data_IF_793501988769
#
_entry.id   IF_793501988769
#
_cell.length_a   1.000
_cell.length_b   1.000
_cell.length_c   1.000
_cell.angle_alpha   90.00
_cell.angle_beta   90.00
_cell.angle_gamma   90.00
#
_symmetry.space_group_name_H-M   'P 1'
#
loop_
_entity.id
_entity.type
_entity.pdbx_description
1 polymer ?
#
# COMPACT_ATOMS: atom_id res chain seq x y z
N UNK A 1 -2.50 16.33 2.17
CA UNK A 1 -3.29 15.80 1.15
C UNK A 1 -4.73 16.69 0.52
N UNK A 2 -5.98 16.60 1.38
CA UNK A 2 -6.88 17.66 1.56
C UNK A 2 -6.54 18.43 0.49
N UNK A 3 -5.88 19.58 0.43
CA UNK A 3 -6.05 20.85 -0.67
C UNK A 3 -5.31 20.15 -2.23
N UNK A 4 -4.88 19.02 -2.34
CA UNK A 4 -4.10 18.68 -3.43
C UNK A 4 -5.50 18.27 -3.88
N UNK A 5 -6.50 17.52 -3.40
CA UNK A 5 -7.67 16.73 -3.99
C UNK A 5 -9.25 17.66 -3.66
N UNK A 6 -8.70 18.74 -3.05
CA UNK A 6 -9.43 20.14 -3.66
C UNK A 6 -9.08 20.40 -5.07
N UNK A 7 -8.06 20.89 -5.28
CA UNK A 7 -7.67 21.47 -6.34
C UNK A 7 -7.72 20.79 -7.45
N UNK A 8 -8.05 19.15 -7.25
CA UNK A 8 -7.94 18.06 -8.56
C UNK A 8 -9.68 17.85 -8.62
N UNK A 9 -10.31 17.68 -7.54
CA UNK A 9 -12.06 18.54 -7.82
C UNK A 9 -12.32 19.68 -8.65
N UNK A 10 -11.62 20.69 -8.30
CA UNK A 10 -11.52 21.74 -9.11
C UNK A 10 -11.46 21.92 -10.77
N UNK A 11 -9.79 21.44 -10.46
CA UNK A 11 -9.88 21.16 -11.92
C UNK A 11 -10.61 20.08 -12.67
N UNK A 12 -11.15 19.02 -12.50
CA UNK A 12 -12.13 18.14 -13.42
C UNK A 12 -13.39 18.91 -13.52
N UNK A 13 -14.09 19.99 -12.80
CA UNK A 13 -15.17 20.53 -13.12
C UNK A 13 -14.97 20.95 -14.23
N UNK A 14 -14.02 21.82 -14.03
CA UNK A 14 -13.31 22.74 -15.08
C UNK A 14 -13.33 22.20 -16.87
N UNK A 15 -12.93 20.64 -16.74
CA UNK A 15 -12.90 19.68 -17.65
C UNK A 15 -13.94 18.79 -18.31
N UNK A 16 -15.18 19.23 -17.19
CA UNK A 16 -16.23 18.74 -18.04
C UNK A 16 -16.51 19.35 -19.43
N UNK A 17 -16.50 20.17 -20.05
CA UNK A 17 -16.32 20.76 -21.25
C UNK A 17 -15.37 20.44 -21.84
N UNK A 18 -14.38 19.69 -21.84
CA UNK A 18 -13.41 19.30 -22.92
C UNK A 18 -13.86 17.76 -23.41
N UNK A 19 -13.61 17.94 -24.62
CA UNK A 19 -14.55 17.14 -25.99
C UNK A 19 -13.81 15.29 -25.59
N UNK A 20 -14.13 14.43 -25.93
CA UNK A 20 -13.81 13.25 -25.57
C UNK A 20 -13.89 12.42 -24.21
N UNK A 21 -12.70 11.55 -24.08
CA UNK A 21 -12.10 11.01 -22.73
C UNK A 21 -11.06 11.66 -22.20
N UNK A 22 -11.06 13.45 -22.30
CA UNK A 22 -9.69 13.90 -21.98
C UNK A 22 -9.70 14.25 -20.29
N UNK A 23 -11.33 14.56 -19.60
CA UNK A 23 -11.42 14.56 -18.55
C UNK A 23 -11.05 12.95 -17.75
N UNK A 24 -11.62 12.02 -18.35
CA UNK A 24 -11.21 10.82 -17.83
C UNK A 24 -10.28 10.48 -17.88
N UNK A 25 -9.46 10.41 -18.65
CA UNK A 25 -8.17 10.24 -18.87
C UNK A 25 -7.04 11.34 -18.02
N UNK A 26 -7.57 12.27 -18.19
CA UNK A 26 -6.64 13.15 -16.72
C UNK A 26 -6.75 12.76 -15.39
N UNK A 27 -8.07 12.49 -14.94
CA UNK A 27 -8.75 11.75 -13.96
C UNK A 27 -7.66 10.51 -13.33
N UNK A 28 -8.12 9.43 -14.42
CA UNK A 28 -7.40 7.97 -13.82
C UNK A 28 -6.19 8.37 -13.85
N UNK A 29 -5.34 8.96 -14.84
CA UNK A 29 -3.62 9.33 -14.60
C UNK A 29 -3.26 9.84 -13.54
N UNK A 30 -3.70 11.15 -12.51
CA UNK A 30 -3.65 11.82 -11.83
C UNK A 30 -4.07 10.87 -10.47
N UNK A 31 -5.15 10.03 -10.56
CA UNK A 31 -5.48 8.96 -9.41
C UNK A 31 -3.67 8.09 -9.23
N UNK A 32 -3.72 7.57 -10.45
CA UNK A 32 -2.50 6.72 -10.79
C UNK A 32 -1.14 7.21 -10.14
N UNK A 33 -0.57 8.43 -10.60
CA UNK A 33 0.20 9.40 -10.32
C UNK A 33 0.03 9.12 -8.80
N UNK A 34 -0.83 9.84 -8.04
CA UNK A 34 -1.03 10.07 -6.61
C UNK A 34 -0.70 8.89 -5.81
N UNK A 35 -1.13 7.37 -5.84
CA UNK A 35 -1.02 6.13 -5.69
C UNK A 35 0.82 6.13 -5.62
N UNK A 36 0.76 6.02 -7.22
CA UNK A 36 2.63 5.75 -7.39
C UNK A 36 3.49 7.13 -6.51
N UNK A 37 3.07 8.14 -6.30
CA UNK A 37 3.71 9.26 -5.08
C UNK A 37 3.76 8.57 -3.81
N UNK A 38 2.39 8.42 -3.13
CA UNK A 38 2.33 8.17 -2.26
C UNK A 38 2.99 6.61 -1.60
N UNK A 39 3.43 5.68 -2.76
CA UNK A 39 3.90 4.32 -2.69
C UNK A 39 5.22 4.89 -2.54
N UNK A 40 6.00 5.67 -2.86
CA UNK A 40 7.22 6.24 -3.18
C UNK A 40 7.63 7.17 -1.80
N UNK A 41 7.03 7.60 -1.37
CA UNK A 41 6.74 8.56 -0.29
C UNK A 41 6.78 7.06 0.84
N UNK A 42 6.16 6.13 1.12
CA UNK A 42 6.09 5.37 1.89
C UNK A 42 7.42 4.48 1.54
N UNK A 43 8.13 4.24 0.07
CA UNK A 43 9.23 3.15 -0.02
C UNK A 43 10.65 3.96 -0.11
N UNK A 44 10.51 5.22 0.69
CA UNK A 44 11.79 6.22 0.50
C UNK A 44 12.63 5.71 0.89
N UNK A 45 14.34 5.54 0.62
CA UNK A 45 15.67 5.13 1.07
C UNK A 45 15.48 5.74 1.83
N UNK A 46 15.38 7.61 1.86
CA UNK A 46 16.29 8.56 2.74
C UNK A 46 14.92 8.06 4.16
N UNK A 47 13.55 7.66 4.46
CA UNK A 47 12.86 7.64 5.13
C UNK A 47 13.69 5.81 5.79
N UNK A 48 14.30 5.92 7.11
CA UNK A 48 14.58 4.94 7.68
C UNK A 48 13.81 4.49 8.42
N UNK A 49 12.96 5.17 9.31
CA UNK A 49 12.31 4.88 10.52
C UNK A 49 10.87 5.20 9.85
N UNK A 50 9.54 4.44 10.78
CA UNK A 50 8.38 5.11 10.27
C UNK A 50 7.75 4.49 11.98
N UNK A 51 6.98 5.41 12.36
CA UNK A 51 6.38 4.66 13.67
C UNK A 51 5.09 4.56 13.47
N UNK A 52 3.87 4.04 14.15
CA UNK A 52 3.12 3.89 14.52
C UNK A 52 1.37 5.12 14.00
N UNK A 53 2.22 6.50 14.14
CA UNK A 53 1.86 7.27 14.11
C UNK A 53 1.87 7.79 12.51
N UNK A 54 3.07 8.04 12.04
CA UNK A 54 3.27 8.37 10.74
C UNK A 54 2.25 7.27 9.95
N UNK A 55 2.09 6.00 9.97
CA UNK A 55 1.51 5.31 9.40
C UNK A 55 0.30 5.23 9.72
N UNK A 56 -0.50 5.79 10.64
CA UNK A 56 -2.02 6.26 10.61
C UNK A 56 -2.34 7.60 10.22
N UNK A 57 -1.02 8.36 10.37
CA UNK A 57 -1.42 9.75 8.94
C UNK A 57 -1.38 9.26 7.40
N UNK A 58 -0.60 8.62 7.16
CA UNK A 58 -0.71 7.94 5.44
C UNK A 58 -1.41 7.46 5.50
N UNK A 59 -2.44 6.13 6.37
CA UNK A 59 -3.68 5.89 6.07
C UNK A 59 -4.70 6.69 6.20
N UNK A 60 -4.83 7.88 7.25
CA UNK A 60 -5.54 8.88 6.97
C UNK A 60 -5.48 9.83 5.23
N UNK A 61 -4.30 9.85 4.75
CA UNK A 61 -4.09 10.74 3.67
C UNK A 61 -4.50 9.50 2.36
N UNK A 62 -4.21 7.79 2.40
CA UNK A 62 -4.97 7.24 1.45
C UNK A 62 -6.55 7.06 1.54
N UNK A 63 -7.23 7.01 2.63
CA UNK A 63 -8.88 7.38 3.10
C UNK A 63 -9.05 8.58 1.82
N UNK A 64 -8.62 9.82 2.26
CA UNK A 64 -9.07 10.94 1.71
C UNK A 64 -8.79 10.90 0.55
N UNK A 65 -7.93 9.73 -0.18
CA UNK A 65 -7.64 9.80 -1.92
C UNK A 65 -8.48 8.69 -1.90
N UNK A 66 -9.08 7.79 -1.22
CA UNK A 66 -10.39 6.86 -1.80
C UNK A 66 -11.76 7.38 -1.77
N UNK A 67 -11.85 8.02 -0.95
CA UNK A 67 -12.71 9.14 -0.91
C UNK A 67 -13.51 9.51 -1.99
N UNK A 68 -12.03 10.91 -2.60
CA UNK A 68 -11.77 11.41 -3.43
C UNK A 68 -12.46 10.37 -4.62
N UNK A 69 -11.54 9.17 -4.82
CA UNK A 69 -11.52 8.25 -6.20
C UNK A 69 -13.40 7.57 -5.85
N UNK A 70 -14.63 7.47 -4.69
CA UNK A 70 -15.33 6.74 -4.35
C UNK A 70 -16.72 8.34 -4.93
N UNK A 71 -16.32 9.23 -4.74
CA UNK A 71 -17.23 10.42 -5.19
C UNK A 71 -17.50 10.86 -7.03
N UNK A 72 -16.91 9.63 -7.36
CA UNK A 72 -16.80 10.14 -9.24
C UNK A 72 -16.42 11.15 -9.74
N UNK A 73 -15.40 11.62 -9.64
CA UNK A 73 -14.77 13.02 -9.71
C UNK A 73 -15.09 13.71 -11.07
N UNK A 74 -15.15 12.47 -12.27
CA UNK A 74 -15.51 12.57 -13.35
C UNK A 74 -16.70 11.51 -13.98
N UNK A 75 -17.66 12.21 -14.89
CA UNK A 75 -18.28 11.13 -15.06
C UNK A 75 -18.01 10.23 -16.28
N UNK A 76 -18.43 9.05 -16.28
CA UNK A 76 -17.92 7.86 -17.70
C UNK A 76 -16.82 7.25 -17.49
N UNK A 77 -16.36 7.14 -16.21
CA UNK A 77 -15.54 6.42 -15.75
C UNK A 77 -16.60 5.51 -15.14
N UNK A 78 -15.69 4.29 -15.47
CA UNK A 78 -16.76 2.45 -14.79
C UNK A 78 -16.56 2.48 -13.51
N UNK A 79 -17.17 2.09 -13.07
CA UNK A 79 -17.38 1.69 -11.64
C UNK A 79 -15.98 1.23 -11.10
N UNK A 80 -15.67 1.47 -9.61
CA UNK A 80 -14.28 0.53 -9.36
C UNK A 80 -13.19 1.18 -9.87
N UNK A 81 -12.76 1.39 -11.17
CA UNK A 81 -12.24 1.89 -12.08
C UNK A 81 -10.66 2.71 -11.08
N UNK A 82 -11.32 3.67 -10.58
CA UNK A 82 -10.39 4.90 -9.62
C UNK A 82 -9.83 4.03 -8.22
N UNK A 83 -11.01 2.96 -8.13
CA UNK A 83 -10.70 2.50 -6.57
C UNK A 83 -9.44 1.16 -6.61
N UNK A 84 -9.25 0.71 -7.93
CA UNK A 84 -8.15 -0.20 -8.26
C UNK A 84 -6.66 0.79 -8.09
N UNK A 85 -6.83 1.60 -8.49
CA UNK A 85 -5.73 2.71 -8.27
C UNK A 85 -5.11 2.81 -6.87
N UNK A 86 -5.69 2.43 -5.84
CA UNK A 86 -5.18 2.50 -4.68
C UNK A 86 -5.26 1.39 -3.92
N UNK A 87 -5.91 0.27 -4.55
CA UNK A 87 -6.17 -1.03 -3.89
C UNK A 87 -4.73 -2.06 -3.67
N UNK A 88 -3.66 -1.76 -4.12
CA UNK A 88 -2.47 -2.47 -3.78
C UNK A 88 -2.17 -1.44 -1.98
N UNK A 89 -2.14 -0.35 -1.96
CA UNK A 89 -1.92 0.59 -1.19
C UNK A 89 -2.49 0.49 0.31
N UNK A 90 -4.16 0.36 -0.26
CA UNK A 90 -4.96 -0.36 0.96
C UNK A 90 -4.42 -1.79 1.42
N UNK A 91 -4.32 -2.52 1.02
CA UNK A 91 -4.25 -3.55 1.04
C UNK A 91 -2.60 -3.74 2.28
N UNK A 92 -1.94 -3.28 1.52
CA UNK A 92 -0.06 -2.78 2.37
C UNK A 92 -0.97 -2.42 3.62
N UNK A 93 -1.19 -1.55 3.44
CA UNK A 93 -1.84 -0.63 4.72
C UNK A 93 -2.22 -1.49 5.67
N UNK A 94 -3.56 -1.88 5.44
CA UNK A 94 -3.85 -2.78 6.36
C UNK A 94 -3.72 -3.97 6.68
N UNK A 95 -2.72 -4.72 6.21
CA UNK A 95 -2.00 -5.75 6.91
C UNK A 95 -0.79 -4.97 7.83
N UNK A 96 0.13 -4.19 7.96
CA UNK A 96 0.86 -3.64 8.53
C UNK A 96 -0.01 -2.79 9.66
N UNK A 97 -1.06 -2.35 9.57
CA UNK A 97 -1.88 -1.76 11.02
C UNK A 97 -2.42 -2.99 11.35
N UNK A 98 -2.94 -3.51 10.54
CA UNK A 98 -3.71 -4.86 11.62
C UNK A 98 -2.63 -5.86 12.06
N UNK A 99 -1.92 -5.56 11.88
CA UNK A 99 -0.22 -7.34 11.63
C UNK A 99 -0.91 -8.45 11.51
N UNK A 100 -1.87 -8.48 10.56
CA UNK A 100 -2.39 -9.78 10.51
C UNK A 100 -1.53 -10.73 9.19
N UNK A 101 -0.11 -10.58 9.69
CA UNK A 101 0.64 -11.82 9.22
C UNK A 101 0.55 -13.26 9.00
N UNK A 102 0.22 -13.51 9.70
CA UNK A 102 -0.75 -15.23 9.76
C UNK A 102 -1.57 -15.28 8.62
N UNK A 103 -2.78 -14.86 8.14
CA UNK A 103 -3.49 -14.57 7.04
C UNK A 103 -2.66 -14.28 6.15
N UNK A 104 -1.84 -13.65 6.00
CA UNK A 104 -1.29 -12.58 4.67
C UNK A 104 -0.18 -14.11 4.60
N UNK A 105 0.48 -14.72 5.45
CA UNK A 105 1.84 -16.03 5.25
C UNK A 105 0.73 -17.10 4.65
N UNK A 106 -0.27 -17.66 5.04
CA UNK A 106 -1.28 -18.44 5.00
C UNK A 106 -1.55 -18.53 3.45
N UNK A 107 -2.46 -17.34 2.90
CA UNK A 107 -3.00 -17.34 2.12
C UNK A 107 -1.74 -16.43 0.86
N UNK A 108 -0.64 -16.53 1.12
CA UNK A 108 0.16 -16.40 0.09
C UNK A 108 0.21 -16.69 -1.43
N UNK A 109 -0.47 -16.14 -2.46
CA UNK A 109 -0.06 -16.47 -3.98
C UNK A 109 -1.84 -17.17 -4.10
N UNK A 110 -2.89 -16.92 -3.24
CA UNK A 110 -3.98 -17.23 -3.64
C UNK A 110 -4.70 -16.01 -4.18
N UNK A 111 -5.53 -16.03 -4.93
CA UNK A 111 -5.97 -14.57 -6.27
C UNK A 111 -7.34 -14.35 -5.29
N UNK A 112 -7.83 -15.28 -4.17
CA UNK A 112 -8.95 -15.25 -3.77
C UNK A 112 -8.28 -14.05 -2.11
N UNK A 113 -6.95 -14.12 -1.63
CA UNK A 113 -7.12 -13.61 -0.79
C UNK A 113 -6.62 -12.17 -0.37
N UNK A 114 -7.79 -11.54 0.46
CA UNK A 114 -7.24 -10.15 1.26
C UNK A 114 -6.32 -8.77 0.20
N UNK A 115 -5.08 -9.93 0.43
CA UNK A 115 -3.88 -9.10 0.57
C UNK A 115 -3.21 -9.82 -0.69
N UNK A 116 -3.36 -10.43 -1.76
CA UNK A 116 -3.20 -10.88 -2.50
C UNK A 116 -2.18 -9.90 -4.03
N UNK A 117 -2.29 -8.62 -3.79
CA UNK A 117 -1.29 -7.98 -4.15
C UNK A 117 -0.70 -6.44 -3.71
N UNK A 118 -0.74 -7.69 -2.24
CA UNK A 118 1.20 -7.01 -1.67
C UNK A 118 2.34 -7.99 -1.56
N UNK A 119 2.90 -7.37 -2.23
CA UNK A 119 4.65 -7.58 -2.47
C UNK A 119 5.61 -8.50 -0.95
N UNK A 120 5.78 -9.27 -1.07
CA UNK A 120 6.01 -9.99 0.70
C UNK A 120 7.66 -8.85 0.79
N UNK A 121 8.33 -8.41 -0.32
CA UNK A 121 9.54 -7.86 -0.30
C UNK A 121 9.10 -6.21 0.19
N UNK A 122 8.04 -5.75 -0.49
CA UNK A 122 7.74 -4.67 0.23
C UNK A 122 7.26 -4.53 1.79
N UNK A 123 6.92 -5.53 2.32
CA UNK A 123 5.70 -5.53 3.15
C UNK A 123 7.03 -6.09 4.36
N UNK A 124 8.04 -7.05 4.09
CA UNK A 124 9.27 -7.10 4.61
C UNK A 124 9.83 -5.91 5.14
N UNK A 125 10.45 -5.16 3.99
CA UNK A 125 11.33 -3.21 4.30
C UNK A 125 10.44 -2.57 4.99
N UNK A 126 8.96 -2.61 4.93
CA UNK A 126 8.25 -1.54 5.61
C UNK A 126 8.04 -2.01 7.17
N UNK A 127 8.26 -3.41 7.23
CA UNK A 127 8.37 -3.78 8.75
C UNK A 127 9.64 -3.70 9.45
N UNK A 128 10.67 -3.97 8.91
CA UNK A 128 11.78 -3.29 9.47
C UNK A 128 11.68 -1.74 9.84
N UNK A 129 11.24 -1.13 8.98
CA UNK A 129 11.43 0.79 9.13
C UNK A 129 10.41 0.74 10.30
N UNK A 130 9.35 0.41 10.49
CA UNK A 130 8.37 -0.05 11.87
C UNK A 130 9.23 -0.69 13.11
N UNK A 131 9.84 -1.65 12.91
CA UNK A 131 10.70 -1.92 13.97
C UNK A 131 11.90 -0.80 14.73
N UNK A 132 13.03 -0.27 13.40
CA UNK A 132 13.45 0.29 13.78
C UNK A 132 13.13 2.20 14.61
N UNK A 133 11.97 1.96 14.41
CA UNK A 133 11.37 3.14 15.32
C UNK A 133 11.45 2.62 16.74
N UNK A 134 10.93 1.66 17.12
CA UNK A 134 11.07 0.93 18.40
C UNK A 134 12.59 0.87 19.04
N UNK A 135 13.56 0.90 18.02
CA UNK A 135 14.74 0.54 19.41
C UNK A 135 15.43 1.84 19.48
N UNK A 136 15.00 3.09 19.63
CA UNK A 136 15.31 4.65 20.05
C UNK A 136 14.62 4.60 21.38
N UNK A 137 13.62 4.08 22.12
CA UNK A 137 12.61 4.27 22.83
C UNK A 137 12.94 4.03 24.57
N UNK A 138 13.91 3.19 24.90
CA UNK A 138 14.64 3.39 25.52
C UNK A 138 15.05 1.59 25.85
N UNK A 139 16.49 1.63 27.39
CA UNK A 139 17.00 0.72 27.79
C UNK A 139 16.39 -0.19 28.60
N UNK A 140 15.01 -0.64 28.70
CA UNK A 140 14.69 -1.21 29.82
C UNK A 140 13.55 -2.26 28.79
N UNK A 141 13.81 -2.79 28.03
CA UNK A 141 13.17 -3.63 27.39
C UNK A 141 12.13 -4.89 27.97
N UNK A 142 10.81 -4.77 28.13
CA UNK A 142 10.38 -5.68 29.06
C UNK A 142 9.96 -7.57 28.26
N UNK A 143 9.91 -8.09 28.99
CA UNK A 143 9.98 -9.40 28.17
C UNK A 143 8.72 -9.81 27.07
N UNK A 144 7.68 -8.90 27.35
CA UNK A 144 6.99 -8.97 26.28
C UNK A 144 6.95 -8.31 25.31
N UNK A 145 7.72 -7.12 24.85
CA UNK A 145 8.54 -6.21 23.93
C UNK A 145 9.97 -7.13 22.95
N UNK A 146 10.36 -7.86 23.76
CA UNK A 146 11.64 -8.91 23.47
C UNK A 146 10.73 -9.59 22.51
N UNK A 147 9.71 -10.74 23.37
CA UNK A 147 9.00 -11.77 22.65
C UNK A 147 8.06 -11.00 21.19
N UNK A 148 7.82 -10.05 21.59
CA UNK A 148 7.51 -8.86 20.12
C UNK A 148 8.12 -8.66 18.79
N UNK A 149 9.23 -8.66 19.21
CA UNK A 149 10.80 -8.37 18.08
C UNK A 149 10.94 -9.64 17.67
N UNK A 150 11.16 -10.61 18.15
CA UNK A 150 11.56 -11.97 17.86
C UNK A 150 10.57 -12.58 17.13
N UNK A 151 9.35 -12.24 17.22
CA UNK A 151 8.37 -12.74 16.64
C UNK A 151 8.29 -11.83 15.00
N UNK A 152 8.32 -10.58 15.01
CA UNK A 152 8.36 -9.40 14.09
C UNK A 152 9.88 -9.90 12.71
N UNK A 153 10.91 -9.99 13.29
CA UNK A 153 12.63 -11.15 12.66
C UNK A 153 11.80 -12.24 12.13
N UNK A 154 11.37 -13.31 12.55
CA UNK A 154 10.98 -13.99 12.01
C UNK A 154 9.48 -14.23 10.80
N UNK A 155 8.78 -13.46 11.35
CA UNK A 155 7.71 -12.96 9.99
C UNK A 155 8.76 -12.10 8.75
N UNK A 156 9.34 -11.21 9.15
CA UNK A 156 10.42 -10.58 8.02
C UNK A 156 11.54 -11.79 7.42
N UNK A 157 11.84 -12.26 8.29
CA UNK A 157 12.63 -14.03 7.52
C UNK A 157 11.89 -14.60 6.55
N UNK A 158 10.39 -14.78 6.90
CA UNK A 158 9.77 -15.32 6.11
C UNK A 158 9.27 -14.80 5.19
N UNK A 159 9.01 -13.44 4.80
CA UNK A 159 8.67 -12.96 4.05
C UNK A 159 9.45 -12.57 3.17
N UNK A 160 11.08 -12.73 3.07
CA UNK A 160 11.91 -12.39 2.47
C UNK A 160 12.08 -13.68 1.40
N UNK A 161 11.55 -14.72 2.12
CA UNK A 161 12.11 -16.53 1.38
C UNK A 161 10.14 -16.75 0.48
N UNK A 162 9.51 -16.06 0.40
CA UNK A 162 8.27 -15.98 -0.48
C UNK A 162 8.82 -15.93 -1.89
N UNK A 163 9.56 -14.79 -2.17
CA UNK A 163 9.90 -14.95 -3.53
C UNK A 163 11.06 -15.32 -4.52
N UNK A 164 11.27 -16.31 -3.63
CA UNK A 164 12.51 -17.65 -3.60
C UNK A 164 11.53 -18.72 -4.68
N UNK A 165 10.42 -18.65 -4.28
CA UNK A 165 9.61 -19.84 -4.48
C UNK A 165 9.17 -19.08 -6.09
N UNK A 166 8.39 -18.34 -6.31
CA UNK A 166 8.03 -17.88 -7.52
C UNK A 166 8.72 -17.96 -8.87
N UNK A 167 9.93 -17.88 -8.43
CA UNK A 167 11.36 -17.69 -9.96
C UNK A 167 10.84 -19.72 -9.85
N UNK A 168 10.53 -20.81 -9.39
CA UNK A 168 10.58 -22.05 -9.50
C UNK A 168 9.75 -22.32 -10.09
N UNK A 169 7.95 -21.82 -10.46
CA UNK A 169 7.14 -22.47 -10.63
C UNK A 169 7.09 -21.54 -12.16
N UNK A 170 7.56 -20.56 -12.50
CA UNK A 170 7.06 -19.89 -13.84
C UNK A 170 8.08 -20.87 -15.35
N UNK A 171 8.30 -22.12 -14.77
CA UNK A 171 9.06 -22.95 -15.97
C UNK A 171 8.67 -23.87 -16.15
N UNK A 172 7.49 -24.61 -15.29
CA UNK A 172 6.82 -25.65 -15.88
C UNK A 172 5.59 -25.28 -16.74
N UNK A 173 5.09 -24.34 -17.53
CA UNK A 173 3.93 -24.23 -17.98
C UNK A 173 4.05 -24.22 -19.60
N UNK A 174 5.51 -23.94 -20.08
CA UNK A 174 5.83 -23.63 -21.24
C UNK A 174 6.32 -24.65 -22.02
N UNK A 175 5.54 -26.12 -21.75
CA UNK A 175 5.75 -26.99 -22.86
C UNK A 175 4.30 -27.79 -22.53
N UNK A 176 3.41 -27.32 -23.20
CA UNK A 176 2.55 -28.39 -24.38
C UNK A 176 1.66 -27.85 -25.16
#
# INVERSE_FOLDING_TARGET
MVDLLAYLRSTFLNFAVLPGNVAQTACLSSCKHLAGSMRTLLLDDDVKQMNEHGLNWFNQDLRECEEFANSSPVEGISDGTLQMTFLELRQLVDLLLGCDWSTYLKDHGSTTSKYNRVNPQIAARLLEKLMESEKKRGFTIRKSEREKKKLMETIIKKLRALDGDVSGNSLLHARE
#
